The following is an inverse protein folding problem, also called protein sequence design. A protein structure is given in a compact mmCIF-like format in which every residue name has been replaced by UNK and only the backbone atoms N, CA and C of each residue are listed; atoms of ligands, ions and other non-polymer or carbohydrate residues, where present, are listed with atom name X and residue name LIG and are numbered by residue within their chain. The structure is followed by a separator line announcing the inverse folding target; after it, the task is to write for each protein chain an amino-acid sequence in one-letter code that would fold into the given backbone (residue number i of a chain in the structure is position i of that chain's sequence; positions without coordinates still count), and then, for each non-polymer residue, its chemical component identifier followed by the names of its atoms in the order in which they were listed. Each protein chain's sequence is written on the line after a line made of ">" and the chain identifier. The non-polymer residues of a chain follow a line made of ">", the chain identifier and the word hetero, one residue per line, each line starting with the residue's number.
data_IF_302811730516
#
_entry.id   IF_302811730516
#
_cell.length_a   1.000
_cell.length_b   1.000
_cell.length_c   1.000
_cell.angle_alpha   90.00
_cell.angle_beta   90.00
_cell.angle_gamma   90.00
#
_symmetry.space_group_name_H-M   'P 1'
#
loop_
_entity.id
_entity.type
_entity.pdbx_description
1 polymer ?
#
# COMPACT_ATOMS: atom_id res chain seq x y z
N UNK A 1 -34.10 3.53 4.76
CA UNK A 1 -34.23 3.25 3.51
C UNK A 1 -32.95 4.72 3.99
N UNK A 2 -31.78 5.32 3.35
CA UNK A 2 -30.93 6.63 3.36
C UNK A 2 -31.60 7.85 3.13
N UNK A 3 -31.54 8.89 3.96
CA UNK A 3 -32.75 9.62 3.46
C UNK A 3 -32.15 10.87 2.47
N UNK A 4 -30.90 10.49 1.94
CA UNK A 4 -30.20 11.45 1.45
C UNK A 4 -28.95 10.89 1.04
N UNK A 5 -29.08 10.01 -0.21
CA UNK A 5 -27.98 9.05 -1.24
C UNK A 5 -26.79 10.52 -2.13
N UNK A 6 -25.87 10.37 -1.41
CA UNK A 6 -24.36 11.00 -2.16
C UNK A 6 -24.67 10.83 -3.87
N UNK A 7 -24.95 11.70 -4.83
CA UNK A 7 -24.49 11.35 -6.38
C UNK A 7 -23.77 11.79 -7.00
N UNK A 8 -22.74 13.13 -6.42
CA UNK A 8 -21.76 13.69 -7.21
C UNK A 8 -20.42 13.96 -6.41
N UNK A 9 -19.22 14.14 -6.63
CA UNK A 9 -18.46 14.26 -5.61
C UNK A 9 -18.14 15.95 -5.05
N UNK A 10 -19.27 15.53 -3.63
CA UNK A 10 -19.76 16.54 -3.04
C UNK A 10 -18.91 17.31 -1.94
N UNK A 11 -17.57 16.43 -1.67
CA UNK A 11 -17.05 16.53 -1.02
C UNK A 11 -17.43 16.56 0.86
N UNK A 12 -17.08 17.44 1.82
CA UNK A 12 -17.28 17.47 3.18
C UNK A 12 -16.94 16.23 3.99
N UNK A 13 -18.13 15.46 4.74
CA UNK A 13 -17.54 14.50 5.89
C UNK A 13 -17.30 14.49 6.61
N UNK A 14 -16.35 13.72 7.45
CA UNK A 14 -15.69 14.06 8.94
C UNK A 14 -14.42 14.61 8.85
N UNK A 15 -13.91 15.02 7.40
CA UNK A 15 -12.91 15.73 7.27
C UNK A 15 -13.28 17.09 6.93
N UNK A 16 -14.14 17.54 6.25
CA UNK A 16 -14.65 18.31 5.62
C UNK A 16 -14.02 18.84 4.08
N UNK A 17 -13.96 17.97 3.58
CA UNK A 17 -13.09 18.17 2.39
C UNK A 17 -13.80 19.04 1.04
N UNK A 18 -13.01 19.58 0.92
CA UNK A 18 -13.50 19.98 -0.83
C UNK A 18 -13.81 19.13 -1.86
N UNK A 19 -15.03 19.02 -2.91
CA UNK A 19 -15.18 18.14 -4.02
C UNK A 19 -13.52 17.78 -4.67
N UNK A 20 -13.54 16.66 -4.92
CA UNK A 20 -12.23 15.87 -5.53
C UNK A 20 -11.08 15.41 -4.62
N UNK A 21 -11.37 16.02 -3.25
CA UNK A 21 -10.38 15.75 -2.41
C UNK A 21 -10.31 14.35 -2.31
N UNK A 22 -9.01 13.71 -2.07
CA UNK A 22 -9.44 11.95 -1.70
C UNK A 22 -8.33 11.92 -0.33
N UNK A 23 -8.59 10.75 0.46
CA UNK A 23 -8.29 9.83 2.01
C UNK A 23 -6.82 9.22 1.39
N UNK A 24 -6.89 8.53 2.54
CA UNK A 24 -5.83 7.42 2.52
C UNK A 24 -5.90 6.46 1.95
N UNK A 25 -6.85 5.89 1.10
CA UNK A 25 -6.61 5.01 0.01
C UNK A 25 -6.29 5.42 -0.78
N UNK A 26 -6.30 6.38 -1.54
CA UNK A 26 -5.41 7.08 -2.65
C UNK A 26 -3.92 7.82 -2.49
N UNK A 27 -4.14 8.38 -1.22
CA UNK A 27 -2.79 8.93 -0.92
C UNK A 27 -1.64 7.76 -0.77
N UNK A 28 -2.39 6.37 -0.05
CA UNK A 28 -1.19 5.11 0.13
C UNK A 28 -0.88 5.08 -1.60
N UNK A 29 -2.21 4.56 -2.19
CA UNK A 29 -2.00 4.13 -3.43
C UNK A 29 -1.08 4.91 -4.60
N UNK A 30 -1.44 6.23 -4.07
CA UNK A 30 0.10 6.94 -4.84
C UNK A 30 1.43 6.94 -4.75
N UNK A 31 1.55 6.68 -2.99
CA UNK A 31 2.60 6.58 -2.74
C UNK A 31 3.38 4.94 -3.57
N UNK A 32 2.16 3.87 -2.86
CA UNK A 32 2.79 2.67 -4.10
C UNK A 32 3.30 2.85 -5.25
N UNK A 33 2.32 3.52 -6.05
CA UNK A 33 2.87 3.96 -7.80
C UNK A 33 4.35 4.47 -7.53
N UNK A 34 4.25 5.58 -7.04
CA UNK A 34 5.49 6.29 -7.11
C UNK A 34 6.75 5.26 -6.61
N UNK A 35 6.87 4.16 -6.00
CA UNK A 35 7.87 3.59 -5.62
C UNK A 35 7.94 2.62 -6.50
N UNK A 36 7.30 2.00 -6.93
CA UNK A 36 7.44 1.22 -8.15
C UNK A 36 7.88 1.74 -9.06
N UNK A 37 7.46 2.87 -9.60
CA UNK A 37 7.85 3.91 -10.52
C UNK A 37 9.09 4.36 -10.28
N UNK A 38 9.80 4.52 -9.26
CA UNK A 38 10.99 4.88 -8.62
C UNK A 38 12.13 3.77 -9.02
N UNK A 39 11.98 2.61 -7.98
CA UNK A 39 12.45 1.58 -8.13
C UNK A 39 12.51 0.54 -9.23
N UNK A 40 11.71 1.17 -10.40
CA UNK A 40 11.88 0.42 -11.70
C UNK A 40 11.38 -1.38 -10.99
N UNK A 41 10.42 -1.38 -10.47
CA UNK A 41 10.18 -2.77 -9.74
C UNK A 41 9.72 -2.93 -8.24
N UNK A 42 9.26 -4.03 -7.60
CA UNK A 42 8.81 -4.01 -6.22
C UNK A 42 9.57 -4.00 -5.12
N UNK A 43 9.74 -2.99 -4.57
CA UNK A 43 10.78 -3.01 -3.41
C UNK A 43 9.85 -2.64 -2.02
N UNK A 44 9.54 -3.26 -1.25
CA UNK A 44 8.68 -3.26 0.18
C UNK A 44 8.95 -2.06 1.23
N UNK A 45 10.66 -2.17 1.24
CA UNK A 45 11.20 -1.25 1.55
C UNK A 45 11.08 0.43 1.51
N UNK A 46 11.08 0.54 0.26
CA UNK A 46 10.70 1.99 -0.59
C UNK A 46 9.44 2.19 -0.51
N UNK A 47 8.47 1.10 -0.37
CA UNK A 47 6.45 1.40 -0.07
C UNK A 47 6.84 1.55 1.21
N UNK A 48 7.37 1.39 2.24
CA UNK A 48 7.30 1.62 3.60
C UNK A 48 7.89 3.01 3.83
N UNK A 49 9.10 3.38 3.43
CA UNK A 49 9.44 4.83 3.17
C UNK A 49 8.73 5.97 2.44
N UNK A 50 8.03 5.63 1.37
CA UNK A 50 6.86 6.10 0.99
C UNK A 50 5.90 6.47 1.63
N UNK A 51 5.31 5.76 2.56
CA UNK A 51 4.30 5.47 3.46
C UNK A 51 4.59 6.33 4.63
N UNK A 52 5.72 6.56 5.06
CA UNK A 52 6.15 7.27 5.99
C UNK A 52 6.38 8.56 5.95
N UNK A 53 6.94 8.86 4.35
CA UNK A 53 6.77 10.23 4.39
C UNK A 53 5.32 10.74 3.82
N UNK A 54 4.30 10.53 3.43
CA UNK A 54 2.72 10.59 3.62
C UNK A 54 2.32 10.80 5.22
N UNK A 55 2.59 9.78 6.20
CA UNK A 55 2.67 10.04 7.79
C UNK A 55 3.05 10.90 7.94
N UNK A 56 4.63 11.68 7.68
CA UNK A 56 5.02 12.26 8.66
C UNK A 56 5.11 13.76 7.89
N UNK A 57 4.81 14.08 6.48
CA UNK A 57 5.09 15.12 5.50
C UNK A 57 4.13 15.40 5.17
N UNK A 58 2.90 14.67 4.78
CA UNK A 58 1.84 14.98 3.91
C UNK A 58 2.43 14.70 2.40
N UNK A 59 3.46 13.63 2.19
CA UNK A 59 3.38 13.36 0.71
C UNK A 59 2.69 12.93 0.41
N UNK A 60 2.14 12.98 -0.96
CA UNK A 60 1.32 12.30 -1.88
C UNK A 60 -0.29 12.28 -1.39
N UNK A 61 -0.82 13.54 -0.40
CA UNK A 61 -2.05 14.10 -0.07
C UNK A 61 -2.63 15.38 -0.40
N UNK A 62 -4.05 15.05 -0.62
CA UNK A 62 -5.04 15.65 -1.08
C UNK A 62 -4.87 17.23 -0.43
N UNK A 63 -4.97 17.23 0.62
CA UNK A 63 -4.89 18.59 1.90
C UNK A 63 -2.88 18.74 2.45
N UNK A 64 -2.19 18.32 1.97
CA UNK A 64 -0.39 19.06 2.29
C UNK A 64 -0.52 17.92 3.90
N UNK A 65 -1.18 17.13 4.53
CA UNK A 65 -0.66 16.46 5.52
C UNK A 65 -1.34 15.39 5.68
N UNK A 66 -0.88 14.34 6.22
CA UNK A 66 -1.55 13.30 6.71
C UNK A 66 -2.89 13.59 7.27
N UNK A 67 -3.99 12.54 6.98
CA UNK A 67 -4.78 12.42 7.98
C UNK A 67 -5.80 11.26 7.63
N UNK A 68 -6.69 10.86 8.13
CA UNK A 68 -7.80 9.59 8.01
C UNK A 68 -6.72 8.24 7.90
N UNK A 69 -5.58 8.21 8.61
CA UNK A 69 -4.55 6.76 8.64
C UNK A 69 -5.47 6.32 9.66
N UNK A 70 -5.39 4.88 8.98
CA UNK A 70 -5.54 3.79 9.76
C UNK A 70 -4.99 3.33 10.96
N UNK A 71 -5.39 2.91 12.26
CA UNK A 71 -4.44 2.35 13.15
C UNK A 71 -3.50 1.91 13.02
N UNK A 72 -4.06 0.38 12.08
CA UNK A 72 -3.42 -0.72 11.80
C UNK A 72 -1.83 -0.04 10.86
N UNK A 73 -2.26 0.58 9.74
CA UNK A 73 -0.88 1.15 9.39
C UNK A 73 -0.16 2.05 10.23
N UNK A 74 -0.74 3.07 11.01
CA UNK A 74 0.29 3.43 11.77
C UNK A 74 1.27 3.24 12.03
N UNK A 75 0.38 1.94 13.13
CA UNK A 75 1.75 1.09 13.78
C UNK A 75 2.38 0.85 12.90
N UNK A 76 2.27 0.25 11.96
CA UNK A 76 3.45 -0.45 11.52
C UNK A 76 4.08 0.56 10.64
N UNK A 77 3.91 1.39 10.40
CA UNK A 77 4.95 2.79 10.19
C UNK A 77 5.54 3.31 11.13
N UNK A 78 5.29 3.06 12.11
CA UNK A 78 5.89 3.44 13.28
C UNK A 78 7.34 2.48 14.29
N UNK A 79 6.77 1.15 13.56
CA UNK A 79 7.79 -0.45 13.61
C UNK A 79 8.07 -0.26 12.88
N UNK A 80 8.28 0.42 11.63
CA UNK A 80 9.39 0.25 10.70
C UNK A 80 10.46 1.34 10.59
N UNK A 81 9.81 2.48 11.35
CA UNK A 81 10.75 4.12 11.25
C UNK A 81 11.39 3.00 12.76
N UNK A 82 11.38 2.43 13.34
CA UNK A 82 12.12 2.30 15.08
C UNK A 82 12.96 1.15 14.17
N UNK A 83 12.64 0.20 13.78
CA UNK A 83 13.81 -0.81 12.83
C UNK A 83 14.33 -0.55 12.12
N UNK A 84 14.40 1.04 11.36
CA UNK A 84 15.06 1.43 10.54
C UNK A 84 16.40 2.28 11.27
N UNK A 85 16.03 2.68 12.58
CA UNK A 85 16.91 3.49 13.45
C UNK A 85 17.56 2.80 13.67
N UNK A 86 17.21 1.16 14.15
CA UNK A 86 18.04 -0.15 14.81
C UNK A 86 19.29 -0.07 13.53
N UNK A 87 18.47 -0.57 12.75
CA UNK A 87 19.15 -1.04 11.31
C UNK A 87 20.45 -0.32 10.63
N UNK A 88 19.75 1.32 11.11
CA UNK A 88 21.23 2.46 10.30
C UNK A 88 22.31 2.12 11.65
N UNK A 89 21.91 2.30 13.03
CA UNK A 89 23.20 1.82 13.55
C UNK A 89 23.65 0.88 13.51
N UNK A 90 23.18 -0.34 12.93
CA UNK A 90 24.01 -1.57 12.98
C UNK A 90 24.67 -2.14 11.89
N UNK A 91 24.69 -1.14 10.97
CA UNK A 91 25.01 -1.02 9.80
C UNK A 91 25.86 0.05 9.55
N UNK A 92 26.19 0.92 10.48
CA UNK A 92 26.67 2.36 10.10
C UNK A 92 26.83 3.25 9.61
N UNK A 93 25.15 3.24 9.02
CA UNK A 93 24.29 4.26 7.73
C UNK A 93 23.59 5.53 8.90
N UNK A 94 23.99 6.30 8.29
CA UNK A 94 23.79 7.95 8.76
C UNK A 94 22.03 8.06 8.43
N UNK A 95 21.76 8.28 9.60
CA UNK A 95 20.04 8.53 9.41
C UNK A 95 19.25 9.21 8.42
N UNK A 96 19.82 10.20 7.92
CA UNK A 96 19.93 10.59 6.59
C UNK A 96 19.58 9.81 5.81
N UNK A 97 20.42 8.69 5.33
CA UNK A 97 21.13 7.96 4.17
C UNK A 97 19.84 7.38 4.14
N UNK A 98 18.88 6.43 5.43
CA UNK A 98 18.39 5.58 5.45
C UNK A 98 17.40 5.21 4.80
N UNK A 99 16.73 6.22 4.14
CA UNK A 99 15.51 6.16 2.95
C UNK A 99 15.97 6.13 1.76
N UNK A 100 17.21 5.95 1.58
CA UNK A 100 17.69 5.88 -0.16
C UNK A 100 18.49 4.66 -0.18
N UNK A 101 18.62 3.31 1.29
CA UNK A 101 18.80 2.47 0.66
C UNK A 101 18.52 1.88 -0.22
N UNK A 102 20.07 1.22 -1.42
CA UNK A 102 20.09 0.57 -2.46
C UNK A 102 20.55 -0.63 -2.60
N UNK A 103 21.05 -0.79 -1.75
CA UNK A 103 21.91 -1.85 -1.77
C UNK A 103 21.12 -3.19 -1.37
N UNK A 104 21.30 -4.41 -2.28
CA UNK A 104 20.48 -5.23 -1.99
C UNK A 104 20.70 -5.75 -1.15
N UNK A 105 21.92 -6.45 -0.30
CA UNK A 105 21.92 -7.54 0.40
C UNK A 105 21.42 -6.57 2.11
N UNK A 106 21.69 -4.98 2.34
CA UNK A 106 21.26 -4.50 3.42
C UNK A 106 19.74 -4.36 3.11
N UNK A 107 18.74 -4.03 1.73
CA UNK A 107 17.46 -4.87 1.54
C UNK A 107 16.82 -5.99 2.29
N UNK A 108 18.09 -6.98 1.49
CA UNK A 108 17.23 -8.21 2.08
C UNK A 108 17.25 -8.76 3.54
N UNK A 109 18.65 -8.16 4.10
CA UNK A 109 18.71 -8.28 5.69
C UNK A 109 17.65 -7.15 6.34
N UNK A 110 16.63 -6.42 6.10
CA UNK A 110 15.53 -5.68 6.73
C UNK A 110 14.26 -6.32 6.57
N UNK A 111 14.16 -6.31 7.49
CA UNK A 111 12.72 -7.17 7.91
C UNK A 111 11.34 -5.82 7.99
N UNK A 112 11.17 -6.44 6.54
CA UNK A 112 9.75 -5.37 6.32
C UNK A 112 8.42 -5.58 6.88
N UNK A 113 8.04 -6.69 7.32
CA UNK A 113 6.91 -7.04 7.88
C UNK A 113 6.72 -6.61 9.50
N UNK A 114 6.19 -5.03 9.33
CA UNK A 114 5.99 -4.66 10.14
C UNK A 114 4.82 -4.62 10.62
N UNK A 115 4.01 -5.23 10.54
CA UNK A 115 2.67 -5.55 11.24
C UNK A 115 2.52 -6.21 12.18
N UNK A 116 1.63 -6.09 12.99
CA UNK A 116 1.10 -6.81 14.08
C UNK A 116 0.22 -8.68 13.53
N UNK A 117 0.52 -9.44 13.80
CA UNK A 117 -0.06 -10.93 13.93
C UNK A 117 -1.76 -10.37 13.81
N UNK A 118 -2.53 -11.26 13.25
CA UNK A 118 -4.01 -10.98 13.17
C UNK A 118 -4.65 -9.63 12.74
N UNK A 119 -4.27 -8.57 11.83
CA UNK A 119 -4.20 -7.55 11.58
C UNK A 119 -5.26 -7.79 10.13
N UNK A 120 -6.20 -7.81 10.02
CA UNK A 120 -7.11 -7.82 8.70
C UNK A 120 -7.87 -6.80 8.13
N UNK A 121 -7.77 -5.82 8.71
CA UNK A 121 -8.11 -4.30 8.05
C UNK A 121 -8.34 -4.41 6.54
N UNK A 122 -8.66 -3.72 6.23
CA UNK A 122 -9.09 -3.12 4.52
C UNK A 122 -8.02 -2.21 4.25
N UNK A 123 -7.48 -1.88 5.14
CA UNK A 123 -6.09 -0.99 4.73
C UNK A 123 -5.29 -1.42 3.79
N UNK A 124 -4.58 -2.73 3.83
CA UNK A 124 -3.46 -3.68 2.48
C UNK A 124 -4.24 -3.07 1.37
N UNK A 125 -5.94 -3.88 1.54
CA UNK A 125 -6.92 -3.91 -0.16
C UNK A 125 -7.06 -2.99 -0.66
N UNK A 126 -7.25 -1.34 0.11
CA UNK A 126 -7.41 -0.20 -0.67
C UNK A 126 -6.84 0.46 -1.89
N UNK A 127 -5.22 0.34 -1.13
CA UNK A 127 -4.16 1.22 -1.82
C UNK A 127 -3.45 0.40 -3.10
N UNK A 128 -4.23 -1.40 -3.17
CA UNK A 128 -3.43 -2.12 -3.98
C UNK A 128 -3.35 -2.11 -5.46
N UNK A 129 -3.98 -1.20 -6.19
CA UNK A 129 -3.98 -1.24 -7.91
C UNK A 129 -2.74 -0.93 -8.34
N UNK A 130 -1.99 -0.32 -7.50
CA UNK A 130 -0.77 0.19 -8.65
C UNK A 130 0.21 -1.30 -9.18
N UNK A 131 0.37 -2.12 -7.59
CA UNK A 131 0.95 -3.57 -8.28
C UNK A 131 0.41 -4.48 -9.46
N UNK A 132 -0.74 -4.57 -9.59
CA UNK A 132 -1.62 -5.47 -10.42
C UNK A 132 -1.32 -4.38 -12.35
N UNK A 133 -1.29 -3.20 -11.78
CA UNK A 133 -0.89 -2.26 -12.95
C UNK A 133 0.15 -2.15 -13.71
N UNK A 134 1.22 -2.11 -12.46
CA UNK A 134 2.80 -2.49 -13.18
C UNK A 134 3.32 -3.75 -13.47
N UNK A 135 2.41 -4.42 -13.20
CA UNK A 135 3.19 -5.94 -13.08
C UNK A 135 2.26 -6.76 -14.01
N UNK A 136 1.35 -5.76 -14.80
CA UNK A 136 0.16 -6.65 -15.80
C UNK A 136 0.14 -7.50 -16.49
N UNK A 137 1.83 -7.65 -17.64
CA UNK A 137 2.54 -8.38 -18.18
C UNK A 137 2.84 -9.90 -17.49
N UNK A 138 3.18 -9.61 -16.23
CA UNK A 138 3.37 -10.80 -15.27
C UNK A 138 2.49 -11.47 -14.32
N UNK A 139 1.65 -12.06 -14.80
CA UNK A 139 0.10 -12.20 -13.40
C UNK A 139 0.87 -12.64 -12.26
N UNK A 140 1.57 -13.85 -12.63
CA UNK A 140 2.19 -14.12 -11.37
C UNK A 140 2.39 -13.47 -10.35
N UNK A 141 3.89 -12.20 -10.60
CA UNK A 141 4.00 -11.41 -9.98
C UNK A 141 3.40 -10.57 -9.49
N UNK A 142 2.13 -10.27 -10.26
CA UNK A 142 1.07 -9.12 -10.25
C UNK A 142 0.48 -9.64 -8.95
N UNK A 143 0.17 -11.31 -8.89
CA UNK A 143 -1.10 -11.62 -7.98
C UNK A 143 0.42 -11.50 -6.60
N UNK A 144 1.25 -11.94 -6.45
CA UNK A 144 2.30 -12.72 -5.76
C UNK A 144 2.43 -10.92 -4.59
N UNK A 145 3.10 -10.19 -5.30
CA UNK A 145 3.40 -8.67 -5.20
C UNK A 145 2.43 -7.73 -4.74
N UNK A 146 1.06 -8.32 -4.68
CA UNK A 146 0.32 -8.06 -3.95
C UNK A 146 -0.31 -8.17 -2.96
N UNK A 147 -0.35 -9.48 -2.46
CA UNK A 147 -0.60 -10.21 -1.18
C UNK A 147 1.03 -9.54 -0.33
N UNK A 148 1.44 -9.79 -0.58
CA UNK A 148 3.14 -8.84 -0.13
C UNK A 148 3.10 -7.68 0.32
N UNK A 149 2.61 -6.40 -0.69
CA UNK A 149 2.75 -5.37 -0.83
C UNK A 149 1.27 -4.80 0.76
N UNK A 150 -0.07 -5.66 0.89
CA UNK A 150 -0.98 -5.63 1.71
C UNK A 150 0.05 -6.22 3.28
N UNK A 151 0.92 -7.79 3.19
CA UNK A 151 1.11 -7.98 4.12
C UNK A 151 2.27 -7.30 5.53
N UNK A 152 3.12 -6.38 4.83
CA UNK A 152 3.92 -5.76 4.98
C UNK A 152 3.54 -4.88 6.21
N UNK A 153 1.92 -4.11 6.81
CA UNK A 153 1.40 -3.21 7.11
C UNK A 153 0.13 -4.21 7.78
N UNK A 154 -0.64 -5.36 7.10
CA UNK A 154 -1.92 -5.84 7.82
C UNK A 154 -1.04 -7.64 7.61
N UNK A 155 -0.66 -7.87 8.74
CA UNK A 155 -0.14 -9.68 8.99
C UNK A 155 -1.17 -10.26 9.16
N UNK A 156 -2.27 -10.43 8.74
CA UNK A 156 -2.90 -11.51 8.85
C UNK A 156 -3.08 -12.39 7.54
N UNK A 157 -3.54 -13.74 7.02
CA UNK A 157 -3.52 -14.46 6.09
C UNK A 157 -4.57 -13.95 5.23
N UNK A 158 -5.86 -13.44 5.92
CA UNK A 158 -6.94 -12.79 5.19
C UNK A 158 -6.17 -11.52 4.48
N UNK A 159 -5.74 -10.53 4.60
CA UNK A 159 -5.50 -9.68 4.51
C UNK A 159 -4.35 -9.91 3.19
N UNK A 160 -3.64 -10.56 3.05
CA UNK A 160 -2.90 -11.23 2.30
C UNK A 160 -3.43 -12.05 0.81
N UNK A 161 -4.27 -12.89 1.24
CA UNK A 161 -4.90 -13.59 0.30
C UNK A 161 -6.11 -13.02 -0.08
N UNK A 162 -6.55 -11.61 0.75
CA UNK A 162 -7.59 -10.82 -0.06
C UNK A 162 -7.10 -9.77 -0.86
N UNK A 163 -5.52 -9.52 -0.67
CA UNK A 163 -4.89 -8.77 -1.91
C UNK A 163 -4.25 -9.48 -2.80
N UNK A 164 -3.73 -10.93 -2.56
CA UNK A 164 -3.76 -11.73 -3.97
C UNK A 164 -4.58 -11.89 -5.29
N UNK A 165 -6.36 -12.20 -4.06
CA UNK A 165 -7.35 -12.30 -4.67
C UNK A 165 -7.89 -11.10 -6.10
N UNK A 166 -8.02 -9.98 -5.34
CA UNK A 166 -7.93 -8.83 -6.01
C UNK A 166 -6.72 -8.32 -7.05
N UNK A 167 -5.87 -8.77 -6.72
CA UNK A 167 -4.37 -8.29 -8.05
C UNK A 167 -4.81 -9.19 -9.03
N UNK A 168 -5.29 -10.47 -8.27
CA UNK A 168 -5.48 -11.60 -9.57
C UNK A 168 -7.02 -10.83 -10.85
N UNK A 169 -8.07 -10.64 -10.00
CA UNK A 169 -9.02 -9.93 -10.59
C UNK A 169 -8.69 -8.99 -11.12
N UNK A 170 -7.92 -7.80 -10.99
CA UNK A 170 -7.28 -6.32 -11.94
C UNK A 170 -6.81 -7.05 -12.63
N UNK A 171 -5.30 -7.75 -12.77
CA UNK A 171 -4.93 -8.26 -13.97
C UNK A 171 -5.28 -9.13 -14.88
N UNK A 172 -6.65 -9.80 -14.22
CA UNK A 172 -7.29 -10.44 -15.29
C UNK A 172 -7.97 -9.35 -16.18
N UNK A 173 -8.84 -8.53 -15.33
CA UNK A 173 -9.51 -7.70 -16.35
C UNK A 173 -8.77 -7.20 -17.18
N UNK A 174 -7.38 -6.18 -17.11
CA UNK A 174 -6.53 -5.46 -17.54
C UNK A 174 -6.08 -6.69 -18.99
N UNK A 175 -6.49 -7.85 -18.80
CA UNK A 175 -5.77 -9.08 -19.88
C UNK A 175 -7.19 -9.15 -21.01
N UNK A 176 -8.59 -8.94 -20.41
CA UNK A 176 -9.59 -8.90 -21.22
C UNK A 176 -10.60 -10.28 -20.57
N UNK A 177 -10.34 -10.75 -19.66
CA UNK A 177 -11.00 -11.37 -18.98
C UNK A 177 -12.60 -10.72 -19.29
N UNK A 178 -13.49 -11.65 -18.93
CA UNK A 178 -15.17 -11.35 -19.22
C UNK A 178 -15.56 -11.23 -17.40
N UNK A 179 -16.43 -10.17 -17.07
CA UNK A 179 -17.08 -9.93 -16.20
C UNK A 179 -17.95 -11.38 -15.34
N UNK A 180 -18.77 -12.13 -16.23
CA UNK A 180 -18.76 -13.30 -15.85
C UNK A 180 -18.02 -14.25 -15.73
N UNK A 181 -16.64 -14.43 -16.09
CA UNK A 181 -15.47 -15.09 -15.48
C UNK A 181 -14.92 -14.78 -14.01
N UNK A 182 -14.75 -13.24 -14.28
CA UNK A 182 -14.03 -12.12 -12.83
C UNK A 182 -14.71 -12.98 -11.71
N UNK A 183 -16.21 -13.08 -11.58
CA UNK A 183 -17.70 -13.48 -10.61
C UNK A 183 -17.57 -14.75 -10.48
N UNK A 184 -17.16 -15.89 -11.03
CA UNK A 184 -17.45 -16.90 -11.02
C UNK A 184 -16.77 -17.70 -9.35
N UNK A 185 -17.55 -18.69 -8.93
CA UNK A 185 -17.00 -19.37 -7.86
C UNK A 185 -15.61 -20.04 -8.09
N UNK A 186 -15.12 -20.21 -9.51
CA UNK A 186 -13.49 -21.06 -9.63
C UNK A 186 -12.82 -19.95 -10.16
N UNK A 187 -13.15 -18.94 -9.88
CA UNK A 187 -11.85 -17.67 -10.36
C UNK A 187 -11.07 -17.49 -9.11
N UNK A 188 -9.50 -17.90 -9.91
CA UNK A 188 -8.63 -17.56 -8.36
C UNK A 188 -8.86 -18.51 -7.90
#
# INVERSE_FOLDING_TARGET
>A
MVSNPVKDLEGGGTWGLQPGQFTDDTSMAICLANSLIACRGFVPYDQLVRYKWWYRHGYMSSTGHCFDIGAATRDSIQEFEKRQKKFAHDNDILLEHIDSVSDLDLLRAFDVNCSKIGVAGNGALMRLAPVPLFFFRRPEMAVEYSGISGQITHGDEKAYDACCYYGALIVAALQGAQKDTLISDTFY
#
